data_IF_465778150908
#
_entry.id   IF_465778150908
#
_cell.length_a   1.000
_cell.length_b   1.000
_cell.length_c   1.000
_cell.angle_alpha   90.00
_cell.angle_beta   90.00
_cell.angle_gamma   90.00
#
_symmetry.space_group_name_H-M   'P 1'
#
loop_
_entity.id
_entity.type
_entity.pdbx_description
1 polymer ?
#
# COMPACT_ATOMS: atom_id res chain seq x y z
N UNK A 1 -3.76 3.19 3.05
CA UNK A 1 -4.66 3.54 2.16
C UNK A 1 -6.09 3.59 2.90
N UNK A 2 -7.12 4.14 2.20
CA UNK A 2 -8.67 4.37 2.55
C UNK A 2 -9.26 2.99 1.80
N UNK A 3 -10.47 2.46 2.66
CA UNK A 3 -11.22 1.31 1.88
C UNK A 3 -12.27 2.39 0.89
N UNK A 4 -12.80 1.10 -0.47
CA UNK A 4 -13.62 1.55 -1.08
C UNK A 4 -15.16 1.44 -0.29
N UNK A 5 -15.87 2.33 -0.81
CA UNK A 5 -17.22 2.14 -0.98
C UNK A 5 -17.94 1.73 -2.52
N UNK A 6 -18.54 0.87 -2.98
CA UNK A 6 -18.63 1.08 -4.36
C UNK A 6 -17.85 1.31 -5.40
N UNK A 7 -16.77 0.92 -5.19
CA UNK A 7 -15.65 1.47 -6.23
C UNK A 7 -14.75 2.76 -5.78
N UNK A 8 -15.49 3.45 -4.81
CA UNK A 8 -15.53 4.75 -4.86
C UNK A 8 -14.62 5.27 -3.40
N UNK A 9 -13.63 5.67 -3.24
CA UNK A 9 -13.26 6.33 -1.60
C UNK A 9 -14.46 6.95 -1.16
N UNK A 10 -14.64 6.85 0.25
CA UNK A 10 -15.76 7.24 0.92
C UNK A 10 -15.05 7.98 1.65
N UNK A 11 -15.71 8.90 1.62
CA UNK A 11 -15.39 10.51 2.18
C UNK A 11 -15.81 10.35 3.69
N UNK A 12 -14.39 10.83 4.80
CA UNK A 12 -14.24 10.68 5.79
C UNK A 12 -14.81 11.93 6.24
N UNK A 13 -15.31 12.25 7.79
CA UNK A 13 -16.26 13.55 8.30
C UNK A 13 -15.06 14.15 8.61
N UNK A 14 -15.34 15.92 7.51
CA UNK A 14 -14.27 16.51 8.45
C UNK A 14 -13.88 16.83 10.10
N UNK A 15 -12.83 16.74 9.99
CA UNK A 15 -12.26 16.50 11.70
C UNK A 15 -12.72 18.80 12.29
N UNK A 16 -13.09 17.69 13.90
CA UNK A 16 -14.04 19.04 14.37
C UNK A 16 -12.73 20.28 14.42
N UNK A 17 -13.48 21.38 14.06
CA UNK A 17 -13.21 22.39 13.83
C UNK A 17 -12.11 22.86 15.19
N UNK A 18 -13.07 22.58 16.24
CA UNK A 18 -13.00 23.45 17.90
C UNK A 18 -13.31 22.15 18.40
N UNK A 19 -11.38 22.51 19.35
CA UNK A 19 -11.63 21.60 20.69
C UNK A 19 -13.25 21.46 21.12
N UNK A 20 -13.21 19.93 21.92
CA UNK A 20 -14.11 19.73 22.64
C UNK A 20 -14.24 20.89 24.01
N UNK A 21 -15.29 21.43 24.25
CA UNK A 21 -15.34 22.37 25.28
C UNK A 21 -15.20 21.71 26.75
N UNK A 22 -15.26 21.90 27.87
CA UNK A 22 -15.20 21.58 28.83
C UNK A 22 -16.28 20.78 29.57
N UNK A 23 -16.49 19.16 29.20
CA UNK A 23 -17.82 18.29 29.71
C UNK A 23 -18.49 18.19 28.51
N UNK A 24 -17.77 18.44 27.43
CA UNK A 24 -18.43 17.97 25.81
C UNK A 24 -17.96 16.21 25.58
N UNK A 25 -19.20 15.86 25.04
CA UNK A 25 -18.76 14.33 25.14
C UNK A 25 -18.52 14.00 23.48
N UNK A 26 -17.18 13.71 23.28
CA UNK A 26 -16.66 13.27 21.64
C UNK A 26 -16.52 11.61 21.44
N UNK A 27 -17.04 11.03 20.39
CA UNK A 27 -17.15 9.92 20.06
C UNK A 27 -16.15 9.85 19.09
N UNK A 28 -14.91 8.85 19.37
CA UNK A 28 -14.10 8.54 18.03
C UNK A 28 -14.29 7.00 17.89
N UNK A 29 -14.17 6.82 16.07
CA UNK A 29 -13.75 5.80 15.59
C UNK A 29 -12.08 5.70 15.13
N UNK A 30 -11.80 4.64 16.18
CA UNK A 30 -10.42 4.19 16.35
C UNK A 30 -9.75 4.18 15.41
N UNK A 31 -9.90 3.38 14.14
CA UNK A 31 -8.98 3.26 13.02
C UNK A 31 -9.44 4.32 12.18
N UNK A 32 -10.58 4.65 11.55
CA UNK A 32 -10.60 5.92 10.71
C UNK A 32 -10.46 7.36 11.66
N UNK A 33 -9.96 7.51 12.90
CA UNK A 33 -10.31 8.98 13.56
C UNK A 33 -11.04 9.82 13.23
N UNK A 34 -12.35 9.44 12.55
CA UNK A 34 -13.10 10.49 12.75
C UNK A 34 -13.67 10.76 13.97
N UNK A 35 -14.25 11.90 14.53
CA UNK A 35 -14.82 12.08 15.85
C UNK A 35 -15.89 12.62 15.28
N UNK A 36 -17.09 12.67 16.61
CA UNK A 36 -18.68 13.11 16.60
C UNK A 36 -18.56 13.50 17.54
N UNK A 37 -19.51 14.79 17.58
CA UNK A 37 -20.52 15.50 18.44
C UNK A 37 -21.61 15.10 19.00
N UNK A 38 -22.43 14.39 18.46
CA UNK A 38 -23.81 13.87 17.96
C UNK A 38 -23.43 12.02 18.03
N UNK A 39 -24.44 11.26 18.66
CA UNK A 39 -23.70 10.56 19.36
C UNK A 39 -24.58 9.50 18.14
N UNK A 40 -25.57 9.84 17.86
CA UNK A 40 -26.80 9.06 16.24
C UNK A 40 -25.98 9.17 15.28
N UNK A 41 -25.50 10.07 14.66
CA UNK A 41 -24.45 10.26 13.59
C UNK A 41 -22.99 9.36 13.79
N UNK A 42 -22.50 9.14 15.19
CA UNK A 42 -21.98 8.08 15.30
C UNK A 42 -22.36 6.96 15.23
N UNK A 43 -23.29 6.63 15.80
CA UNK A 43 -23.70 5.05 16.01
C UNK A 43 -24.03 5.05 14.09
N UNK A 44 -25.13 5.62 13.65
CA UNK A 44 -25.27 5.44 12.42
C UNK A 44 -23.80 5.25 11.19
N UNK A 45 -22.77 5.87 11.80
CA UNK A 45 -21.62 6.00 11.16
C UNK A 45 -20.93 3.98 11.41
N UNK A 46 -21.27 3.89 12.31
CA UNK A 46 -20.67 2.49 12.87
C UNK A 46 -21.49 1.48 12.09
N UNK A 47 -22.55 1.54 12.35
CA UNK A 47 -23.69 0.88 11.68
C UNK A 47 -23.17 0.55 10.10
N UNK A 48 -23.14 1.53 9.72
CA UNK A 48 -22.76 1.46 7.96
C UNK A 48 -21.07 1.22 7.73
N UNK A 49 -20.15 1.07 8.82
CA UNK A 49 -18.81 0.25 8.72
C UNK A 49 -18.85 -1.02 8.95
N UNK A 50 -19.83 -1.80 10.13
CA UNK A 50 -20.22 -3.11 10.16
C UNK A 50 -21.07 -3.60 8.77
N UNK A 51 -21.49 -3.02 8.10
CA UNK A 51 -21.89 -3.73 6.68
C UNK A 51 -20.63 -4.26 5.89
N UNK A 52 -21.29 -5.42 5.29
CA UNK A 52 -19.69 -6.00 4.53
C UNK A 52 -19.73 -5.75 3.20
N UNK A 53 -19.84 -4.30 2.73
CA UNK A 53 -19.99 -3.73 1.71
C UNK A 53 -18.32 -2.97 0.61
N UNK A 54 -17.71 -3.34 2.15
CA UNK A 54 -16.19 -2.50 1.77
C UNK A 54 -15.48 -3.13 1.11
N UNK A 55 -14.49 -2.98 -0.16
CA UNK A 55 -13.69 -3.50 -0.86
C UNK A 55 -11.72 -2.93 -0.53
N UNK A 56 -10.88 -3.61 -0.44
CA UNK A 56 -9.98 -3.20 -0.17
C UNK A 56 -9.47 -2.57 -1.48
N UNK A 57 -9.17 -1.23 -1.56
CA UNK A 57 -8.52 -0.56 -2.70
C UNK A 57 -6.93 -1.23 -3.36
N UNK A 58 -6.26 -1.38 -2.41
CA UNK A 58 -5.13 -2.23 -2.74
C UNK A 58 -5.08 -3.47 -3.66
N UNK A 59 -6.24 -4.20 -2.78
CA UNK A 59 -6.22 -5.97 -2.77
C UNK A 59 -7.43 -6.07 -3.82
N UNK A 60 -8.49 -5.14 -4.29
CA UNK A 60 -9.65 -5.33 -4.35
C UNK A 60 -10.47 -6.93 -3.96
N UNK A 61 -10.15 -7.15 -2.62
CA UNK A 61 -11.02 -7.91 -1.89
C UNK A 61 -12.57 -7.26 -1.11
N UNK A 62 -12.91 -7.57 -1.67
CA UNK A 62 -14.72 -7.26 -1.46
C UNK A 62 -15.68 -8.29 -0.25
N UNK A 63 -16.89 -7.72 0.28
CA UNK A 63 -17.34 -7.90 0.89
C UNK A 63 -16.84 -8.04 2.55
N UNK A 64 -16.13 -6.56 2.76
CA UNK A 64 -15.25 -6.58 3.80
C UNK A 64 -16.10 -6.01 5.03
N UNK A 65 -15.83 -5.91 6.05
CA UNK A 65 -16.25 -4.54 6.77
C UNK A 65 -15.45 -3.62 6.91
N UNK A 66 -16.16 -1.89 6.98
CA UNK A 66 -14.99 -1.10 6.96
C UNK A 66 -13.63 -1.41 7.59
N UNK A 67 -13.39 -2.11 9.34
CA UNK A 67 -12.47 -2.34 9.61
C UNK A 67 -11.62 -3.33 9.04
N UNK A 68 -12.11 -4.26 8.55
CA UNK A 68 -11.04 -5.69 7.95
C UNK A 68 -10.55 -4.92 6.70
N UNK A 69 -11.31 -4.20 6.10
CA UNK A 69 -10.27 -3.85 4.61
C UNK A 69 -9.67 -2.59 4.95
N UNK A 70 -9.88 -1.95 6.15
CA UNK A 70 -8.68 -0.84 6.58
C UNK A 70 -7.54 -1.40 6.99
N UNK A 71 -7.75 -2.69 7.75
CA UNK A 71 -6.17 -3.45 8.25
C UNK A 71 -5.78 -3.97 7.39
N UNK A 72 -6.31 -4.55 6.07
CA UNK A 72 -6.39 -4.89 4.90
C UNK A 72 -4.84 -4.16 4.32
N UNK A 73 -5.54 -3.01 3.75
CA UNK A 73 -5.12 -1.87 3.16
C UNK A 73 -3.74 -1.58 4.12
N UNK A 74 -3.15 -1.57 5.32
CA UNK A 74 -2.63 -1.26 6.23
C UNK A 74 -1.19 -2.41 6.20
N UNK A 75 -1.55 -3.48 6.21
CA UNK A 75 -0.69 -4.74 6.03
C UNK A 75 -0.23 -4.47 4.33
N UNK A 76 -1.01 -4.46 3.48
CA UNK A 76 -0.47 -4.54 2.27
C UNK A 76 0.48 -3.00 1.91
N UNK A 77 0.18 -2.00 2.71
CA UNK A 77 1.11 -1.03 2.90
C UNK A 77 2.69 -1.11 3.14
N UNK A 78 2.33 -1.70 4.65
CA UNK A 78 3.78 -2.18 5.25
C UNK A 78 4.36 -3.08 4.46
N UNK A 79 3.91 -4.35 3.98
CA UNK A 79 3.99 -5.21 2.84
C UNK A 79 5.04 -4.55 1.72
N UNK A 80 4.62 -3.88 1.16
CA UNK A 80 4.97 -2.48 -0.38
C UNK A 80 6.33 -2.19 0.48
N UNK A 81 6.07 -1.58 1.73
CA UNK A 81 7.18 -0.53 1.59
C UNK A 81 8.56 -1.81 2.48
N UNK A 82 8.15 -2.75 2.80
CA UNK A 82 9.28 -3.65 3.70
C UNK A 82 9.74 -4.16 2.17
N UNK A 83 9.22 -4.77 0.85
CA UNK A 83 9.39 -5.66 -0.15
C UNK A 83 9.59 -4.89 -1.55
N UNK A 84 9.40 -3.72 -1.52
CA UNK A 84 9.10 -3.15 -2.73
C UNK A 84 10.43 -1.70 -2.58
N UNK A 85 11.70 -1.61 -3.08
CA UNK A 85 12.62 -0.77 -3.07
C UNK A 85 12.39 0.59 -4.37
N UNK A 86 12.66 1.44 -3.58
CA UNK A 86 12.29 2.71 -4.29
C UNK A 86 13.38 2.96 -5.46
N UNK A 87 14.15 2.32 -5.52
CA UNK A 87 15.20 2.27 -6.65
C UNK A 87 14.34 1.85 -7.95
N UNK A 88 13.71 1.22 -7.48
CA UNK A 88 12.91 0.32 -8.56
C UNK A 88 11.42 1.32 -9.53
N UNK A 89 10.93 2.00 -8.95
CA UNK A 89 9.84 3.05 -8.93
C UNK A 89 9.67 3.86 -10.70
N UNK A 90 11.61 4.31 -10.75
CA UNK A 90 11.38 5.44 -12.24
C UNK A 90 11.70 3.83 -13.03
N UNK A 91 12.23 3.15 -13.14
CA UNK A 91 12.58 1.95 -14.28
C UNK A 91 11.11 1.40 -14.67
N UNK A 92 10.16 1.08 -13.28
CA UNK A 92 9.41 0.22 -13.98
C UNK A 92 8.00 1.35 -13.77
N UNK A 93 7.79 1.96 -13.40
CA UNK A 93 7.00 3.46 -13.86
C UNK A 93 7.26 3.86 -15.80
N UNK A 94 8.73 3.93 -15.49
CA UNK A 94 9.20 3.99 -17.38
C UNK A 94 8.45 2.90 -18.22
N UNK A 95 8.58 1.55 -17.61
CA UNK A 95 8.08 0.58 -18.16
C UNK A 95 6.78 0.33 -18.71
N UNK A 96 6.53 0.76 -17.33
CA UNK A 96 4.59 0.94 -17.50
C UNK A 96 3.93 1.98 -18.79
N UNK A 97 4.00 3.21 -18.44
CA UNK A 97 4.04 4.18 -18.76
C UNK A 97 4.29 4.36 -21.02
N UNK A 98 2.46 4.44 -21.32
CA UNK A 98 2.46 4.29 -22.78
C UNK A 98 2.73 2.66 -23.10
N UNK A 99 2.32 1.85 -22.14
CA UNK A 99 2.73 0.39 -22.60
C UNK A 99 1.24 -0.08 -23.20
N UNK A 100 0.80 -0.79 -23.84
CA UNK A 100 -0.20 -1.29 -24.51
C UNK A 100 -0.06 -2.72 -24.60
N UNK A 101 0.40 -3.30 -23.58
CA UNK A 101 0.77 -4.96 -23.22
C UNK A 101 -0.59 -5.40 -22.37
N UNK A 102 -1.11 -6.36 -21.76
CA UNK A 102 -1.80 -6.69 -20.68
C UNK A 102 -1.51 -6.09 -19.58
N UNK A 103 -1.85 -5.97 -18.66
CA UNK A 103 -1.85 -5.87 -17.35
C UNK A 103 -0.81 -7.11 -16.79
N UNK A 104 -1.22 -8.48 -17.08
CA UNK A 104 -0.70 -9.34 -16.51
C UNK A 104 0.76 -9.64 -17.05
N UNK A 105 0.90 -9.47 -18.42
CA UNK A 105 1.89 -9.09 -19.21
C UNK A 105 3.01 -7.96 -18.61
N UNK A 106 2.68 -7.02 -18.34
CA UNK A 106 3.00 -5.60 -17.77
C UNK A 106 3.75 -6.31 -16.10
N UNK A 107 3.01 -6.89 -15.46
CA UNK A 107 3.52 -7.64 -13.82
C UNK A 107 4.58 -8.49 -14.22
N UNK A 108 4.56 -9.48 -15.39
CA UNK A 108 5.60 -10.09 -15.44
C UNK A 108 6.91 -9.62 -16.04
N UNK A 109 6.35 -8.56 -17.07
CA UNK A 109 7.81 -7.86 -17.27
C UNK A 109 8.53 -7.61 -16.40
N UNK A 110 7.77 -6.33 -15.21
CA UNK A 110 8.34 -5.57 -14.08
C UNK A 110 9.30 -6.07 -13.18
N UNK A 111 8.29 -7.57 -12.68
CA UNK A 111 9.21 -8.44 -11.69
C UNK A 111 10.65 -9.49 -12.49
N UNK A 112 10.25 -9.72 -13.83
CA UNK A 112 11.60 -9.97 -14.12
C UNK A 112 12.89 -8.51 -14.29
N UNK A 113 12.22 -7.13 -14.65
CA UNK A 113 13.59 -6.36 -14.44
C UNK A 113 13.57 -6.67 -13.33
N UNK A 114 13.34 -6.48 -11.96
CA UNK A 114 13.38 -6.22 -10.83
C UNK A 114 14.33 -7.24 -10.03
N UNK A 115 13.90 -8.63 -10.42
CA UNK A 115 14.89 -9.39 -10.41
C UNK A 115 16.37 -9.84 -11.37
N UNK A 116 16.23 -9.31 -12.36
CA UNK A 116 17.61 -9.46 -13.10
C UNK A 116 18.15 -8.31 -13.62
N UNK A 117 17.74 -7.24 -12.89
CA UNK A 117 18.07 -6.23 -13.37
C UNK A 117 19.18 -5.54 -12.09
N UNK A 118 20.09 -4.57 -11.98
CA UNK A 118 20.57 -3.47 -10.74
C UNK A 118 19.94 -2.08 -10.91
N UNK A 119 19.19 -1.54 -10.07
CA UNK A 119 18.77 -0.58 -10.08
C UNK A 119 19.69 0.83 -9.85
N UNK A 120 19.83 1.64 -10.48
CA UNK A 120 20.57 3.22 -9.34
C UNK A 120 20.17 3.38 -8.67
N UNK A 121 21.62 3.08 -7.27
CA UNK A 121 21.24 3.53 -5.96
C UNK A 121 20.88 2.29 -5.11
N UNK A 122 20.80 0.92 -5.42
CA UNK A 122 20.68 -0.25 -4.88
C UNK A 122 21.93 -0.55 -4.33
N UNK A 123 21.65 -0.65 -2.81
CA UNK A 123 22.64 -1.67 -2.30
C UNK A 123 23.11 -3.13 -2.69
N UNK A 124 24.32 -3.38 -3.32
CA UNK A 124 24.71 -4.78 -3.32
C UNK A 124 25.68 -5.52 -2.53
N UNK A 125 25.74 -6.13 -2.13
CA UNK A 125 26.72 -6.78 -1.71
C UNK A 125 27.69 -7.59 -2.53
N UNK A 126 29.32 -7.78 -2.43
CA UNK A 126 30.15 -7.57 -3.16
C UNK A 126 31.13 -8.85 -2.61
N UNK A 127 30.75 -9.82 -3.09
CA UNK A 127 31.99 -10.95 -2.78
C UNK A 127 33.77 -11.13 -3.20
N UNK A 128 34.58 -10.28 -3.15
CA UNK A 128 35.70 -9.93 -3.55
C UNK A 128 36.24 -11.38 -3.12
N UNK A 129 36.98 -12.02 -4.53
CA UNK A 129 37.77 -13.19 -4.00
C UNK A 129 38.92 -12.82 -4.96
N UNK A 130 39.76 -13.45 -4.51
CA UNK A 130 41.46 -13.59 -5.57
C UNK A 130 41.89 -12.89 -6.48
N UNK A 131 40.75 -13.20 -7.67
CA UNK A 131 40.38 -13.17 -9.04
C UNK A 131 39.76 -12.70 -9.96
N UNK A 132 38.60 -12.96 -8.92
CA UNK A 132 37.60 -12.27 -9.62
C UNK A 132 36.62 -11.46 -8.50
N UNK A 133 35.97 -10.26 -9.01
CA UNK A 133 34.73 -9.55 -8.44
C UNK A 133 33.28 -9.83 -8.82
N UNK A 134 32.66 -10.52 -7.28
CA UNK A 134 31.03 -10.99 -7.73
C UNK A 134 30.41 -10.05 -7.08
N UNK A 135 29.33 -9.64 -8.36
CA UNK A 135 28.16 -9.14 -7.36
C UNK A 135 27.03 -9.84 -6.97
N UNK A 136 26.59 -10.12 -5.64
CA UNK A 136 25.68 -11.11 -5.04
C UNK A 136 24.23 -10.08 -5.12
N UNK A 137 23.26 -10.67 -5.84
CA UNK A 137 21.41 -10.01 -5.34
C UNK A 137 21.47 -10.57 -4.26
N UNK A 138 21.19 -10.05 -3.35
CA UNK A 138 20.12 -10.39 -2.33
C UNK A 138 18.69 -11.40 -1.93
N UNK A 139 19.05 -12.40 -3.20
CA UNK A 139 18.39 -13.51 -3.56
C UNK A 139 18.56 -14.49 -4.56
N UNK A 140 19.33 -14.17 -5.47
CA UNK A 140 19.49 -15.22 -6.94
C UNK A 140 21.06 -14.69 -6.93
N UNK A 141 21.98 -15.32 -7.08
CA UNK A 141 23.26 -14.84 -7.90
C UNK A 141 23.29 -14.74 -9.40
N UNK A 142 23.42 -13.02 -9.66
CA UNK A 142 23.20 -13.12 -11.29
C UNK A 142 25.32 -12.98 -11.09
N UNK A 143 25.81 -14.28 -12.05
CA UNK A 143 27.03 -13.54 -12.54
C UNK A 143 27.01 -12.71 -13.57
N UNK A 144 28.04 -11.60 -13.29
CA UNK A 144 28.39 -10.90 -14.43
C UNK A 144 30.06 -11.23 -14.81
N UNK A 145 29.57 -11.83 -15.93
CA UNK A 145 31.12 -12.33 -16.97
C UNK A 145 32.10 -11.00 -17.03
N UNK A 146 33.00 -11.06 -17.09
CA UNK A 146 34.03 -9.85 -17.69
C UNK A 146 33.19 -9.48 -19.01
#
# INVERSE_FOLDING_TARGET
MAPLLGRKPYPLVKPLAEPPGPGEEVYIIEHSKEAFRNKEEYEARLERYNERIWTCKSTGSSQLTHKEAWEEEQEVTELLQEEYNSWFEKPILEMVHHNTVSLDKLVEMAWMEILTKYAVGEECDFLVSFLIYYICLNQHSLCIEP
#
